data_IF_551448802105
#
_entry.id   IF_551448802105
#
_cell.length_a   1.000
_cell.length_b   1.000
_cell.length_c   1.000
_cell.angle_alpha   90.00
_cell.angle_beta   90.00
_cell.angle_gamma   90.00
#
_symmetry.space_group_name_H-M   'P 1'
#
loop_
_entity.id
_entity.type
_entity.pdbx_description
1 polymer ?
#
# COMPACT_ATOMS: atom_id res chain seq x y z
N UNK A 1 -2.98 -24.28 6.13
CA UNK A 1 -3.15 -23.01 5.74
C UNK A 1 -4.96 -22.57 6.25
N UNK A 2 -5.40 -23.56 6.81
CA UNK A 2 -7.26 -23.17 7.41
C UNK A 2 -6.95 -23.06 8.77
N UNK A 3 -6.10 -23.29 9.45
CA UNK A 3 -5.67 -22.63 10.66
C UNK A 3 -5.30 -21.36 11.01
N UNK A 4 -4.47 -20.89 9.85
CA UNK A 4 -4.15 -19.69 10.09
C UNK A 4 -5.38 -18.48 9.57
N UNK A 5 -6.27 -18.61 8.43
CA UNK A 5 -7.59 -18.48 8.51
C UNK A 5 -8.61 -17.97 9.62
N UNK A 6 -8.88 -19.02 10.72
CA UNK A 6 -9.39 -18.91 12.09
C UNK A 6 -8.99 -18.11 12.85
N UNK A 7 -7.84 -18.17 12.69
CA UNK A 7 -7.15 -17.38 13.62
C UNK A 7 -7.14 -15.70 13.37
N UNK A 8 -7.43 -15.26 12.02
CA UNK A 8 -7.37 -14.08 11.69
C UNK A 8 -8.73 -13.37 11.82
N UNK A 9 -10.07 -14.49 11.75
CA UNK A 9 -11.28 -13.70 11.57
C UNK A 9 -11.36 -13.29 13.13
N UNK A 10 -11.32 -13.93 14.65
CA UNK A 10 -11.16 -13.81 15.81
C UNK A 10 -10.79 -12.69 16.14
N UNK A 11 -9.13 -12.55 15.68
CA UNK A 11 -8.36 -11.30 15.53
C UNK A 11 -8.89 -10.06 14.92
N UNK A 12 -10.04 -10.34 13.86
CA UNK A 12 -10.20 -9.09 12.99
C UNK A 12 -11.87 -8.45 13.96
N UNK A 13 -12.70 -9.08 14.50
CA UNK A 13 -13.38 -8.69 15.55
C UNK A 13 -12.89 -7.71 16.71
N UNK A 14 -11.77 -8.48 17.57
CA UNK A 14 -11.24 -7.34 18.36
C UNK A 14 -10.94 -6.43 17.71
N UNK A 15 -9.69 -6.42 16.61
CA UNK A 15 -9.36 -5.32 16.47
C UNK A 15 -10.53 -4.40 15.28
N UNK A 16 -11.86 -4.44 15.44
CA UNK A 16 -12.82 -3.53 14.60
C UNK A 16 -13.40 -3.03 15.95
N UNK A 17 -13.60 -3.57 17.08
CA UNK A 17 -13.66 -2.87 18.42
C UNK A 17 -12.71 -1.72 18.78
N UNK A 18 -11.30 -2.00 18.76
CA UNK A 18 -10.38 -0.97 18.78
C UNK A 18 -10.12 -0.02 17.89
N UNK A 19 -10.11 0.23 16.41
CA UNK A 19 -10.80 0.71 15.79
C UNK A 19 -12.10 1.61 15.89
N UNK A 20 -13.27 1.02 16.52
CA UNK A 20 -14.20 1.65 16.59
C UNK A 20 -14.09 2.85 17.86
N UNK A 21 -13.69 2.10 18.50
CA UNK A 21 -12.67 3.05 19.93
C UNK A 21 -11.71 4.53 19.47
N UNK A 22 -11.00 3.70 18.25
CA UNK A 22 -10.30 5.23 18.02
C UNK A 22 -10.63 6.06 16.88
N UNK A 23 -10.90 7.44 17.04
CA UNK A 23 -11.71 8.51 16.51
C UNK A 23 -11.23 8.46 14.76
N UNK A 24 -9.53 8.59 15.10
CA UNK A 24 -9.14 8.69 13.39
C UNK A 24 -9.11 7.44 12.89
N UNK A 25 -8.99 6.64 13.35
CA UNK A 25 -9.13 5.19 12.97
C UNK A 25 -10.20 4.78 12.50
N UNK A 26 -11.01 4.95 13.23
CA UNK A 26 -12.71 5.01 12.69
C UNK A 26 -12.94 5.95 11.98
N UNK A 27 -12.44 6.86 11.37
CA UNK A 27 -12.97 7.69 10.42
C UNK A 27 -12.19 7.23 9.32
N UNK A 28 -11.36 7.03 9.00
CA UNK A 28 -9.70 6.26 8.07
C UNK A 28 -11.13 5.49 7.18
N UNK A 29 -11.40 4.11 8.31
CA UNK A 29 -12.67 3.14 7.99
C UNK A 29 -13.82 3.27 7.39
N UNK A 30 -14.09 4.90 8.02
CA UNK A 30 -15.64 4.93 7.56
C UNK A 30 -15.50 5.55 5.88
N UNK A 31 -13.75 6.59 5.86
CA UNK A 31 -13.79 6.87 4.24
C UNK A 31 -13.54 6.05 3.59
N UNK A 32 -12.79 4.48 3.82
CA UNK A 32 -12.87 3.99 3.01
C UNK A 32 -13.60 2.90 2.25
N UNK A 33 -15.01 3.06 3.11
CA UNK A 33 -15.83 2.57 2.95
C UNK A 33 -17.07 3.21 1.94
N UNK A 34 -16.56 4.41 1.96
CA UNK A 34 -16.94 5.62 0.81
C UNK A 34 -16.26 5.87 -0.35
N UNK A 35 -15.62 4.56 -0.15
CA UNK A 35 -14.94 4.39 -2.18
C UNK A 35 -15.60 3.49 -2.98
N UNK A 36 -15.68 3.80 -3.82
CA UNK A 36 -16.52 3.39 -5.39
C UNK A 36 -15.15 3.07 -5.98
N UNK A 37 -15.33 1.28 -6.40
CA UNK A 37 -14.41 1.14 -6.96
C UNK A 37 -15.14 0.93 -8.75
N UNK A 38 -14.11 1.10 -9.55
CA UNK A 38 -14.25 0.95 -10.55
C UNK A 38 -15.02 -0.44 -11.28
N UNK A 39 -15.84 0.17 -12.11
CA UNK A 39 -16.51 -1.16 -12.81
C UNK A 39 -15.56 -1.84 -13.90
N UNK A 40 -15.93 -3.07 -13.57
CA UNK A 40 -14.83 -4.44 -14.56
C UNK A 40 -14.45 -3.23 -16.57
N UNK A 41 -15.28 -2.68 -16.99
CA UNK A 41 -15.27 -2.41 -18.76
C UNK A 41 -14.53 -1.51 -18.14
N UNK A 42 -14.30 0.05 -17.27
CA UNK A 42 -14.06 1.29 -16.98
C UNK A 42 -12.28 0.52 -16.49
N UNK A 43 -12.18 -0.38 -15.31
CA UNK A 43 -10.98 -0.86 -15.27
C UNK A 43 -9.80 -1.89 -16.33
N UNK A 44 -10.87 -2.18 -17.53
CA UNK A 44 -10.55 -2.72 -18.22
C UNK A 44 -10.13 -1.96 -19.66
N UNK A 45 -11.05 -1.00 -20.05
CA UNK A 45 -10.17 0.48 -20.59
C UNK A 45 -8.72 0.90 -20.35
N UNK A 46 -9.09 1.24 -19.17
CA UNK A 46 -7.78 1.64 -18.48
C UNK A 46 -6.71 0.88 -18.50
N UNK A 47 -6.80 -0.55 -18.08
CA UNK A 47 -5.23 -0.91 -18.53
C UNK A 47 -5.01 -1.63 -19.67
N UNK A 48 -5.88 -1.87 -20.52
CA UNK A 48 -5.54 -1.83 -22.23
C UNK A 48 -5.02 -0.37 -22.43
N UNK A 49 -5.64 0.58 -22.32
CA UNK A 49 -4.97 2.42 -22.40
C UNK A 49 -3.54 1.89 -21.97
N UNK A 50 -3.28 1.88 -20.59
CA UNK A 50 -1.90 2.13 -20.08
C UNK A 50 -0.81 0.62 -20.74
N UNK A 51 -1.35 -0.53 -21.39
CA UNK A 51 -0.28 -1.44 -21.48
C UNK A 51 -0.26 -0.79 -22.97
N UNK A 52 -0.91 -0.41 -24.33
CA UNK A 52 -0.50 0.38 -25.18
C UNK A 52 0.47 1.32 -24.93
N UNK A 53 0.23 2.17 -24.10
CA UNK A 53 1.41 3.00 -23.66
C UNK A 53 2.85 2.48 -23.04
N UNK A 54 2.62 1.17 -23.44
CA UNK A 54 4.08 0.45 -22.80
C UNK A 54 4.34 0.86 -21.01
N UNK A 55 3.16 1.28 -20.10
CA UNK A 55 3.20 1.37 -19.28
C UNK A 55 3.45 0.18 -17.97
N UNK A 56 4.37 0.34 -16.78
CA UNK A 56 4.09 -0.45 -16.03
C UNK A 56 3.32 0.06 -14.64
N UNK A 57 3.31 -1.24 -14.22
CA UNK A 57 2.66 -1.36 -12.63
C UNK A 57 3.83 -0.70 -11.76
N UNK A 58 3.60 -0.51 -10.38
CA UNK A 58 4.54 -0.35 -9.32
C UNK A 58 5.71 -0.79 -9.38
N UNK A 59 5.64 -2.17 -9.78
CA UNK A 59 7.16 -3.19 -9.70
C UNK A 59 7.87 -3.33 -10.76
N UNK A 60 7.26 -2.22 -12.10
CA UNK A 60 7.99 -2.09 -13.29
C UNK A 60 7.41 -3.21 -13.94
N UNK A 61 6.78 -3.93 -13.89
CA UNK A 61 6.26 -5.12 -14.73
C UNK A 61 5.32 -4.54 -15.83
N UNK A 62 5.39 -4.83 -16.83
CA UNK A 62 4.01 -4.32 -18.34
C UNK A 62 3.36 -5.12 -18.39
N UNK A 63 2.00 -4.59 -18.33
CA UNK A 63 0.52 -5.06 -18.54
C UNK A 63 0.90 -5.45 -19.70
N UNK A 64 -0.02 -6.99 -19.76
CA UNK A 64 0.07 -7.74 -21.02
C UNK A 64 -1.62 -7.75 -21.43
N UNK A 65 -2.25 -7.66 -22.25
CA UNK A 65 -3.48 -8.01 -22.67
C UNK A 65 -3.59 -9.81 -22.30
N UNK A 66 -3.05 -10.48 -23.20
CA UNK A 66 -2.91 -12.38 -22.97
C UNK A 66 -1.29 -12.56 -23.16
N UNK A 67 -1.23 -13.51 -22.46
CA UNK A 67 -0.22 -14.70 -22.35
C UNK A 67 -0.32 -15.98 -21.86
N UNK A 68 0.91 -16.67 -21.98
CA UNK A 68 0.96 -17.56 -21.73
C UNK A 68 1.28 -17.55 -20.38
N UNK A 69 0.39 -18.24 -19.49
CA UNK A 69 1.21 -18.03 -17.85
C UNK A 69 1.86 -19.15 -17.29
N UNK A 70 3.31 -18.59 -17.55
CA UNK A 70 4.20 -19.26 -17.59
C UNK A 70 4.80 -18.60 -16.13
N UNK A 71 5.70 -19.29 -15.32
CA UNK A 71 6.85 -18.91 -14.25
C UNK A 71 7.48 -17.58 -14.79
N UNK A 72 8.34 -17.63 -15.96
CA UNK A 72 8.82 -16.73 -16.68
C UNK A 72 8.24 -15.10 -16.77
N UNK A 73 6.80 -15.74 -17.47
CA UNK A 73 6.37 -14.65 -17.94
C UNK A 73 5.81 -13.61 -16.74
N UNK A 74 5.35 -13.97 -15.51
CA UNK A 74 5.32 -13.55 -14.24
C UNK A 74 6.10 -12.45 -13.66
N UNK A 75 7.67 -12.72 -14.06
CA UNK A 75 8.96 -11.83 -13.75
C UNK A 75 8.47 -10.64 -14.33
N UNK A 76 8.16 -10.64 -15.42
CA UNK A 76 8.10 -8.89 -15.60
C UNK A 76 7.28 -8.31 -16.47
N UNK A 77 5.67 -9.47 -16.26
CA UNK A 77 4.34 -8.90 -16.90
C UNK A 77 3.61 -9.18 -15.97
N UNK A 78 2.51 -8.53 -15.99
CA UNK A 78 0.89 -8.94 -15.70
C UNK A 78 0.19 -9.06 -16.37
N UNK A 79 -1.08 -9.54 -16.21
CA UNK A 79 -2.09 -9.76 -17.26
C UNK A 79 -3.20 -9.11 -16.72
N UNK A 80 -3.99 -8.55 -17.67
CA UNK A 80 -5.09 -7.00 -17.62
C UNK A 80 -6.09 -8.10 -16.81
N UNK A 81 -6.36 -9.53 -17.09
CA UNK A 81 -7.13 -10.52 -16.66
C UNK A 81 -7.21 -11.15 -15.22
N UNK A 82 -5.86 -10.86 -14.99
CA UNK A 82 -6.04 -11.38 -13.62
C UNK A 82 -5.68 -10.45 -12.67
N UNK A 83 -5.41 -8.79 -13.16
CA UNK A 83 -6.29 -7.23 -12.01
C UNK A 83 -7.68 -7.53 -11.85
N UNK A 84 -8.28 -7.79 -13.18
CA UNK A 84 -9.83 -7.63 -13.31
C UNK A 84 -10.39 -8.77 -12.27
N UNK A 85 -9.80 -9.83 -12.47
CA UNK A 85 -10.31 -11.16 -10.88
C UNK A 85 -10.30 -10.44 -9.90
N UNK A 86 -8.88 -9.71 -9.26
CA UNK A 86 -8.35 -9.14 -8.34
C UNK A 86 -9.22 -7.77 -8.18
N UNK A 87 -9.46 -7.10 -8.68
CA UNK A 87 -11.19 -6.20 -8.83
C UNK A 87 -12.70 -6.86 -8.22
N UNK A 88 -12.53 -7.52 -9.14
CA UNK A 88 -14.50 -8.45 -8.66
C UNK A 88 -13.76 -9.18 -6.94
N UNK A 89 -12.51 -10.14 -6.59
CA UNK A 89 -12.82 -10.53 -5.77
C UNK A 89 -12.98 -9.67 -4.44
N UNK A 90 -12.14 -8.12 -4.88
CA UNK A 90 -12.24 -6.80 -3.86
C UNK A 90 -13.30 -6.24 -3.43
N UNK A 91 -14.10 -6.39 -4.28
CA UNK A 91 -15.75 -5.99 -4.59
C UNK A 91 -16.56 -6.43 -3.75
N UNK A 92 -16.16 -8.29 -3.92
CA UNK A 92 -17.39 -9.26 -3.09
C UNK A 92 -16.83 -8.80 -1.43
N UNK A 93 -15.42 -8.83 -1.32
CA UNK A 93 -15.14 -9.05 0.30
C UNK A 93 -15.33 -6.94 0.70
N UNK A 94 -16.24 -7.29 1.11
CA UNK A 94 -16.88 -6.15 1.64
C UNK A 94 -16.45 -6.03 3.69
N UNK A 95 -15.18 -7.08 3.59
CA UNK A 95 -14.77 -7.00 5.07
C UNK A 95 -13.61 -6.45 5.97
N UNK A 96 -14.17 -5.08 6.38
CA UNK A 96 -12.24 -4.70 6.69
C UNK A 96 -11.32 -5.74 7.03
N UNK A 97 -10.59 -5.73 7.10
CA UNK A 97 -9.32 -6.91 7.65
C UNK A 97 -8.61 -5.21 8.80
N UNK A 98 -8.88 -4.94 9.89
CA UNK A 98 -7.97 -4.51 10.59
C UNK A 98 -7.01 -5.22 11.20
N UNK A 99 -5.54 -4.72 10.79
CA UNK A 99 -4.38 -5.53 11.66
C UNK A 99 -3.93 -4.35 12.75
N UNK A 100 -4.13 -5.17 13.84
CA UNK A 100 -3.54 -4.50 14.82
C UNK A 100 -2.78 -4.97 16.11
N UNK A 101 -1.57 -5.79 15.20
CA UNK A 101 -0.51 -6.04 15.93
C UNK A 101 0.54 -5.38 16.08
N UNK A 102 0.96 -5.25 17.04
CA UNK A 102 1.80 -4.05 17.87
C UNK A 102 1.45 -2.54 18.20
N UNK A 103 0.39 -1.84 18.57
CA UNK A 103 -0.35 -0.94 18.65
C UNK A 103 -0.56 0.09 17.23
N UNK A 104 -0.52 -0.27 16.22
CA UNK A 104 -0.79 0.46 15.27
C UNK A 104 -1.89 0.35 14.52
N UNK A 105 -3.34 1.19 14.89
CA UNK A 105 -4.16 1.06 14.57
C UNK A 105 -4.30 1.25 12.95
N UNK A 106 -3.92 0.22 12.38
CA UNK A 106 -3.86 0.54 10.83
C UNK A 106 -5.18 -0.08 10.39
N UNK A 107 -5.82 1.19 9.83
CA UNK A 107 -6.73 0.03 8.87
C UNK A 107 -6.61 -0.33 7.46
N UNK A 108 -6.75 -1.51 7.22
CA UNK A 108 -6.39 -2.17 5.91
C UNK A 108 -8.01 -2.41 5.49
N UNK A 109 -8.45 -1.69 4.45
CA UNK A 109 -9.68 -2.53 3.59
C UNK A 109 -9.02 -2.95 2.12
N UNK A 110 -10.66 -3.07 1.76
CA UNK A 110 -10.14 -3.88 0.02
C UNK A 110 -9.46 -3.16 -0.67
N UNK A 111 -9.63 -1.78 -0.17
CA UNK A 111 -9.21 -0.20 -1.33
C UNK A 111 -7.49 -0.83 -0.91
N UNK A 112 -6.42 -1.05 0.06
CA UNK A 112 -5.43 -0.99 0.52
C UNK A 112 -4.90 -2.51 -0.58
N UNK A 113 -5.30 -3.27 -0.79
CA UNK A 113 -5.07 -4.49 -1.76
C UNK A 113 -5.24 -3.97 -3.43
N UNK A 114 -6.26 -3.18 -3.83
CA UNK A 114 -6.65 -2.80 -4.94
C UNK A 114 -5.08 -2.43 -5.84
N UNK A 115 -4.78 -3.15 -7.07
CA UNK A 115 -3.49 -2.41 -8.08
C UNK A 115 -3.29 -1.20 -7.58
N UNK A 116 -2.10 -0.66 -7.81
CA UNK A 116 -1.95 0.83 -7.71
C UNK A 116 -2.62 1.65 -9.20
N UNK A 117 -2.29 0.51 -9.95
CA UNK A 117 -2.93 1.09 -11.55
C UNK A 117 -4.25 1.23 -11.73
N UNK A 118 -5.36 0.54 -10.93
CA UNK A 118 -6.36 0.80 -10.75
C UNK A 118 -7.06 1.64 -9.48
N UNK A 119 -5.99 2.01 -8.51
CA UNK A 119 -6.39 3.24 -7.80
C UNK A 119 -6.74 4.67 -8.55
N UNK A 120 -6.48 5.16 -9.28
CA UNK A 120 -6.51 5.87 -10.38
C UNK A 120 -7.96 5.92 -10.84
N UNK A 121 -8.47 5.22 -10.92
CA UNK A 121 -9.93 4.56 -10.92
C UNK A 121 -10.84 5.09 -10.18
N UNK A 122 -10.77 5.11 -8.52
CA UNK A 122 -11.38 5.02 -7.55
C UNK A 122 -12.02 6.23 -7.05
N UNK A 123 -13.22 6.50 -7.12
CA UNK A 123 -14.03 7.99 -7.01
C UNK A 123 -14.40 7.86 -5.54
N UNK A 124 -14.85 8.67 -4.89
CA UNK A 124 -15.63 9.10 -3.30
C UNK A 124 -17.18 9.65 -3.52
N UNK A 125 -17.90 8.32 -3.10
CA UNK A 125 -19.18 8.77 -2.59
C UNK A 125 -20.18 9.33 -3.20
N UNK A 126 -19.97 7.99 -4.59
CA UNK A 126 -21.12 8.28 -5.81
C UNK A 126 -20.67 9.74 -6.45
N UNK A 127 -19.81 10.36 -6.17
CA UNK A 127 -19.22 11.45 -7.07
C UNK A 127 -18.37 10.87 -7.68
N UNK A 128 -18.17 11.95 -8.91
CA UNK A 128 -16.86 11.35 -9.92
C UNK A 128 -15.37 12.24 -9.22
N UNK A 129 -15.36 12.90 -8.16
CA UNK A 129 -14.29 13.09 -7.74
C UNK A 129 -13.04 12.39 -7.22
N UNK A 130 -11.78 11.95 -8.14
CA UNK A 130 -10.86 11.41 -7.89
C UNK A 130 -9.99 11.20 -6.60
N UNK A 131 -9.62 11.03 -5.71
CA UNK A 131 -8.61 10.93 -5.15
C UNK A 131 -7.67 11.48 -5.40
N UNK A 132 -6.62 11.96 -4.09
CA UNK A 132 -5.61 12.91 -3.85
C UNK A 132 -4.46 12.34 -3.20
N UNK A 133 -3.65 11.28 -3.81
CA UNK A 133 -2.66 10.78 -2.64
C UNK A 133 -1.97 11.90 -1.97
N UNK A 134 -1.68 12.12 -0.89
CA UNK A 134 -0.80 13.00 -0.36
C UNK A 134 0.40 11.46 1.00
N UNK A 135 1.52 11.60 0.25
CA UNK A 135 2.34 11.00 0.82
C UNK A 135 3.72 11.53 1.30
N UNK A 136 4.07 11.82 2.75
CA UNK A 136 5.29 12.27 3.47
C UNK A 136 6.64 11.65 3.23
N UNK A 137 7.28 12.20 2.67
CA UNK A 137 8.73 11.50 2.14
C UNK A 137 9.22 11.96 3.23
N UNK A 138 9.95 10.73 3.61
CA UNK A 138 10.67 10.10 4.68
C UNK A 138 10.57 10.56 6.50
N UNK A 139 8.98 10.33 6.25
CA UNK A 139 8.13 11.42 8.07
C UNK A 139 9.38 10.84 9.12
N UNK A 140 9.30 9.48 9.29
CA UNK A 140 10.09 9.01 10.71
C UNK A 140 11.91 9.69 10.82
N UNK A 141 12.26 9.67 10.21
CA UNK A 141 13.61 10.51 10.19
C UNK A 141 13.40 12.29 10.39
N UNK A 142 12.99 12.33 9.40
CA UNK A 142 12.56 13.94 9.77
C UNK A 142 11.54 14.28 11.04
N UNK A 143 10.48 13.68 11.66
CA UNK A 143 10.30 13.43 13.10
C UNK A 143 11.18 13.86 13.93
N UNK A 144 12.21 12.59 13.83
CA UNK A 144 13.35 12.95 14.90
C UNK A 144 14.35 13.71 14.59
N UNK A 145 14.71 13.95 13.42
CA UNK A 145 15.61 15.66 13.09
C UNK A 145 14.90 16.69 13.77
N UNK A 146 13.29 16.87 13.59
CA UNK A 146 12.79 17.80 14.56
C UNK A 146 12.57 18.21 15.45
N UNK A 147 12.37 16.64 16.19
CA UNK A 147 12.64 16.17 17.91
C UNK A 147 14.07 17.01 18.70
N UNK A 148 14.63 15.93 17.38
CA UNK A 148 16.19 16.27 18.09
C UNK A 148 17.37 16.61 18.03
N UNK A 149 16.92 17.10 16.38
CA UNK A 149 17.80 18.00 15.45
C UNK A 149 18.67 19.33 15.58
N UNK A 150 18.32 20.01 17.08
CA UNK A 150 18.41 21.20 17.42
C UNK A 150 18.03 22.29 16.24
N UNK A 151 18.66 23.34 15.64
CA UNK A 151 18.29 24.33 14.68
C UNK A 151 18.71 23.78 13.35
N UNK A 152 19.10 22.52 13.01
CA UNK A 152 19.09 21.90 11.90
C UNK A 152 17.46 21.65 10.86
N UNK A 153 16.96 22.42 10.44
CA UNK A 153 15.82 22.32 9.90
C UNK A 153 15.74 22.08 8.08
N UNK A 154 16.99 21.02 8.03
CA UNK A 154 16.70 20.43 6.61
C UNK A 154 16.43 18.92 6.06
N UNK A 155 15.50 19.18 5.23
CA UNK A 155 14.68 17.91 5.16
C UNK A 155 15.40 16.60 4.76
N UNK A 156 15.41 15.06 5.71
CA UNK A 156 16.11 14.12 5.28
C UNK A 156 15.52 13.67 4.31
N UNK A 157 16.03 13.10 3.35
CA UNK A 157 15.48 12.12 2.53
C UNK A 157 16.51 11.03 1.95
N UNK A 158 15.62 10.18 1.39
CA UNK A 158 16.56 8.85 1.12
C UNK A 158 17.60 9.02 0.04
N UNK A 159 17.64 9.86 -0.69
CA UNK A 159 18.35 9.89 -1.79
C UNK A 159 19.79 11.15 -1.37
N UNK A 160 19.61 11.98 -0.28
CA UNK A 160 20.62 12.64 0.27
C UNK A 160 21.06 12.01 1.85
N UNK A 161 20.79 11.00 2.14
CA UNK A 161 21.63 10.02 3.16
C UNK A 161 21.81 8.43 2.00
N UNK A 162 21.43 8.16 0.74
CA UNK A 162 22.02 7.31 0.02
C UNK A 162 23.37 8.31 -1.00
N UNK A 163 23.28 9.09 -1.10
CA UNK A 163 24.53 9.97 -1.46
C UNK A 163 25.38 10.38 -0.75
N UNK A 164 25.00 10.61 0.73
CA UNK A 164 25.81 10.65 2.03
C UNK A 164 26.87 9.27 2.32
N UNK A 165 26.30 8.21 2.23
CA UNK A 165 26.62 7.11 2.64
C UNK A 165 27.05 6.16 1.61
N UNK A 166 27.20 6.88 0.19
CA UNK A 166 27.68 6.33 -0.81
C UNK A 166 26.94 4.80 -1.61
N UNK A 167 25.81 4.81 -1.13
CA UNK A 167 25.11 3.81 -1.23
C UNK A 167 24.01 3.84 -2.27
N UNK A 168 23.14 2.86 -2.95
CA UNK A 168 21.58 2.90 -3.35
C UNK A 168 20.39 4.02 -2.60
N UNK A 169 19.91 4.04 -3.52
CA UNK A 169 18.38 4.50 -2.79
C UNK A 169 17.74 3.49 -2.19
N UNK A 170 17.52 2.49 -2.89
CA UNK A 170 17.02 1.56 -2.17
C UNK A 170 17.56 1.14 -0.52
N UNK A 171 18.99 0.71 -0.54
CA UNK A 171 19.54 0.27 0.43
C UNK A 171 19.34 1.06 1.85
N UNK A 172 19.86 2.76 1.35
CA UNK A 172 19.26 3.82 2.01
C UNK A 172 17.86 3.86 2.73
N UNK A 173 16.95 3.79 2.11
CA UNK A 173 15.07 3.07 1.89
C UNK A 173 15.21 2.01 3.40
N UNK A 174 15.86 0.85 2.77
CA UNK A 174 16.05 -0.24 3.80
C UNK A 174 16.13 0.29 5.46
N UNK A 175 17.92 0.92 5.03
CA UNK A 175 18.11 1.12 6.46
C UNK A 175 17.18 1.83 7.27
N UNK A 176 16.62 2.82 7.11
CA UNK A 176 15.71 3.38 7.61
C UNK A 176 14.37 2.87 8.10
N UNK A 177 13.73 1.87 7.38
CA UNK A 177 12.87 0.87 7.49
C UNK A 177 12.87 0.29 8.79
N UNK A 178 14.72 -0.21 8.71
CA UNK A 178 14.82 -1.36 9.75
C UNK A 178 15.09 -0.55 10.99
N UNK A 179 16.22 0.57 10.90
CA UNK A 179 16.36 1.55 12.07
C UNK A 179 14.77 1.61 12.89
N UNK A 180 13.93 2.11 12.23
CA UNK A 180 12.58 2.66 13.15
C UNK A 180 11.56 1.75 13.57
N UNK A 181 11.77 0.34 12.70
CA UNK A 181 10.82 -0.67 13.08
C UNK A 181 11.38 -1.95 13.56
N UNK A 182 12.90 -2.33 13.85
CA UNK A 182 13.49 -3.35 14.40
C UNK A 182 13.61 -2.93 15.71
N UNK A 183 13.90 -4.22 16.79
CA UNK A 183 13.72 -3.94 18.25
C UNK A 183 15.43 -3.41 18.31
N UNK A 184 16.11 -2.53 19.04
CA UNK A 184 17.38 -2.32 18.64
C UNK A 184 18.34 -3.78 19.45
N UNK A 185 17.98 -4.90 19.98
CA UNK A 185 18.63 -6.10 19.78
C UNK A 185 18.53 -6.80 18.66
N UNK A 186 17.49 -6.53 17.71
CA UNK A 186 18.21 -7.30 16.16
C UNK A 186 18.80 -6.60 15.05
N UNK A 187 18.96 -4.90 15.71
CA UNK A 187 19.64 -4.73 14.86
C UNK A 187 21.08 -4.20 15.13
N UNK A 188 21.61 -5.01 16.26
CA UNK A 188 22.85 -4.71 16.64
C UNK A 188 23.48 -6.15 16.33
N UNK A 189 22.64 -7.00 15.34
CA UNK A 189 22.79 -8.37 14.90
C UNK A 189 22.85 -8.43 13.86
N UNK A 190 22.44 -7.67 12.83
CA UNK A 190 22.49 -7.15 11.48
C UNK A 190 23.79 -6.61 10.89
#
# INVERSE_FOLDING_TARGET
SNMVRSKNLKSNEENLEKVMKCPIAKNELLFKYMLNFPTEEEAREHLIKLAKEDKTNKQGKKLKLLGNHSRESFKDCVFIEDYLQILEYLKKINIPIVSSEDGGERVITSFNFLPSVLRELVTFGGTKQKLVELDYQTMHPNLVAYKYGGSNKEMITHDKVAEYLGVDRSVAKLGHLSFFNLEWSMMLKS
#
